data_IF_733601726284
#
_entry.id   IF_733601726284
#
_cell.length_a   1.000
_cell.length_b   1.000
_cell.length_c   1.000
_cell.angle_alpha   90.00
_cell.angle_beta   90.00
_cell.angle_gamma   90.00
#
_symmetry.space_group_name_H-M   'P 1'
#
loop_
_entity.id
_entity.type
_entity.pdbx_description
1 polymer ?
#
# COMPACT_ATOMS: atom_id res chain seq x y z
N UNK A 1 25.81 -10.62 22.85
CA UNK A 1 24.35 -9.93 22.39
C UNK A 1 25.32 -9.69 21.15
N UNK A 2 23.83 -10.24 19.83
CA UNK A 2 23.66 -10.26 18.50
C UNK A 2 23.44 -8.87 18.18
N UNK A 3 24.60 -9.02 17.28
CA UNK A 3 24.90 -7.31 16.25
C UNK A 3 23.40 -7.10 15.86
N UNK A 4 22.50 -6.47 16.14
CA UNK A 4 21.29 -6.22 15.78
C UNK A 4 20.88 -5.22 14.50
N UNK A 5 22.60 -4.85 13.43
CA UNK A 5 22.85 -4.23 12.39
C UNK A 5 22.09 -4.91 11.02
N UNK A 6 21.48 -6.14 11.21
CA UNK A 6 20.87 -6.46 10.28
C UNK A 6 19.32 -7.29 9.88
N UNK A 7 18.52 -6.68 10.47
CA UNK A 7 17.29 -7.42 11.10
C UNK A 7 17.22 -6.94 9.66
N UNK A 8 16.11 -7.53 8.97
CA UNK A 8 15.09 -7.17 8.29
C UNK A 8 13.74 -7.54 8.30
N UNK A 9 12.84 -6.83 7.70
CA UNK A 9 11.05 -7.15 7.88
C UNK A 9 10.46 -6.94 6.72
N UNK A 10 9.92 -8.41 6.60
CA UNK A 10 9.31 -8.47 5.05
C UNK A 10 7.97 -7.94 5.52
N UNK A 11 7.51 -7.01 3.88
CA UNK A 11 6.01 -6.55 3.97
C UNK A 11 5.42 -7.17 2.77
N UNK A 12 3.99 -7.35 2.52
CA UNK A 12 3.80 -8.25 1.69
C UNK A 12 2.88 -6.94 1.56
N UNK A 13 2.67 -6.65 0.04
CA UNK A 13 1.27 -5.43 -0.35
C UNK A 13 0.52 -6.68 -1.67
N UNK A 14 -0.68 -6.81 -0.77
CA UNK A 14 -1.90 -7.31 -1.46
C UNK A 14 -2.41 -6.45 -2.42
N UNK A 15 -2.38 -6.44 -3.51
CA UNK A 15 -3.14 -5.27 -4.52
C UNK A 15 -3.98 -6.12 -5.43
N UNK A 16 -5.12 -5.74 -6.22
CA UNK A 16 -5.74 -6.65 -7.32
C UNK A 16 -5.40 -8.08 -7.69
N UNK A 17 -5.37 -8.74 -6.83
CA UNK A 17 -5.03 -9.86 -6.64
C UNK A 17 -3.86 -10.35 -7.14
N UNK A 18 -3.19 -9.47 -6.85
CA UNK A 18 -0.92 -9.33 -6.82
C UNK A 18 -0.37 -8.97 -5.37
N UNK A 19 0.21 -10.49 -4.80
CA UNK A 19 0.97 -10.44 -3.93
C UNK A 19 2.24 -10.10 -3.88
N UNK A 20 2.50 -8.73 -3.45
CA UNK A 20 4.30 -8.43 -3.45
C UNK A 20 5.14 -8.12 -2.34
N UNK A 21 6.17 -9.26 -2.21
CA UNK A 21 6.90 -8.73 -1.20
C UNK A 21 7.86 -7.85 -1.25
N UNK A 22 8.12 -7.25 -0.43
CA UNK A 22 9.07 -6.06 0.02
C UNK A 22 9.85 -6.30 1.40
N UNK A 23 11.37 -6.14 1.24
CA UNK A 23 11.91 -6.42 2.34
C UNK A 23 12.56 -5.03 2.72
N UNK A 24 12.24 -4.23 4.27
CA UNK A 24 12.88 -3.39 4.80
C UNK A 24 13.72 -3.62 5.50
N UNK A 25 14.19 -2.87 5.77
CA UNK A 25 16.01 -2.84 7.00
C UNK A 25 15.13 -1.31 8.33
N UNK A 26 14.69 -2.18 9.35
CA UNK A 26 13.77 -1.14 9.91
C UNK A 26 15.10 -0.79 11.00
N UNK A 27 14.94 0.43 10.94
CA UNK A 27 15.88 1.51 12.22
C UNK A 27 15.81 0.58 13.61
N UNK A 28 17.24 1.00 14.03
CA UNK A 28 17.36 0.01 15.08
C UNK A 28 17.14 0.68 16.48
N UNK A 29 16.36 1.87 16.22
CA UNK A 29 15.67 2.41 17.60
C UNK A 29 15.03 3.41 16.87
N UNK A 30 13.64 2.58 16.56
CA UNK A 30 12.90 3.50 15.63
C UNK A 30 11.63 3.76 16.71
N UNK A 31 11.29 5.27 16.46
CA UNK A 31 9.74 5.70 17.24
C UNK A 31 8.69 5.19 16.64
N UNK A 32 7.93 5.27 17.14
CA UNK A 32 6.32 4.98 16.36
C UNK A 32 6.15 5.71 15.15
N UNK A 33 6.25 7.15 14.88
CA UNK A 33 6.14 7.59 13.91
C UNK A 33 7.49 6.99 12.55
N UNK A 34 8.40 6.68 12.95
CA UNK A 34 9.59 5.78 11.94
C UNK A 34 9.30 4.40 11.51
N UNK A 35 8.02 3.66 12.60
CA UNK A 35 8.17 2.51 12.60
C UNK A 35 6.90 2.47 11.57
N UNK A 36 5.98 3.81 11.68
CA UNK A 36 4.41 4.18 10.97
C UNK A 36 4.95 4.24 9.52
N UNK A 37 6.48 5.08 9.42
CA UNK A 37 6.56 5.52 8.08
C UNK A 37 7.15 4.33 7.19
N UNK A 38 7.81 3.25 7.70
CA UNK A 38 8.79 2.00 7.05
C UNK A 38 7.35 2.07 6.30
N UNK A 39 6.32 0.83 7.17
CA UNK A 39 4.98 1.02 6.69
C UNK A 39 4.36 1.66 5.11
N UNK A 40 4.77 2.95 5.93
CA UNK A 40 4.12 3.92 4.84
C UNK A 40 4.69 4.14 3.12
N UNK A 41 6.51 4.08 3.82
CA UNK A 41 7.17 4.31 2.66
C UNK A 41 6.73 3.18 1.60
N UNK A 42 7.16 1.57 2.38
CA UNK A 42 7.03 0.59 1.91
C UNK A 42 5.43 0.20 -0.02
N UNK A 43 4.19 1.34 1.14
CA UNK A 43 3.10 0.96 0.52
C UNK A 43 3.14 2.41 -0.91
N UNK A 44 4.01 3.70 -0.40
CA UNK A 44 3.39 4.78 -1.35
C UNK A 44 4.36 4.70 -2.41
N UNK A 45 5.64 4.02 -2.20
CA UNK A 45 7.14 3.67 -3.21
C UNK A 45 6.15 3.12 -4.41
N UNK A 46 5.04 1.82 -4.17
CA UNK A 46 4.67 1.26 -5.15
C UNK A 46 3.39 1.62 -5.34
N UNK A 47 2.40 2.40 -4.65
CA UNK A 47 1.02 2.24 -5.00
C UNK A 47 0.52 4.07 -4.43
N UNK A 48 0.89 5.09 -5.35
CA UNK A 48 1.13 6.48 -5.24
C UNK A 48 0.24 7.03 -4.52
N UNK A 49 -1.36 6.33 -5.30
CA UNK A 49 -2.31 6.66 -4.99
C UNK A 49 -3.62 5.66 -4.01
N UNK A 50 -2.57 4.52 -2.82
CA UNK A 50 -3.39 4.04 -2.82
C UNK A 50 -3.77 4.85 -1.12
N UNK A 51 -3.46 5.98 -0.66
CA UNK A 51 -4.56 6.76 0.12
C UNK A 51 -5.65 7.52 0.08
N UNK A 52 -5.70 7.87 -1.23
CA UNK A 52 -6.86 8.59 -1.82
C UNK A 52 -8.04 7.45 -2.15
N UNK A 53 -8.10 6.35 -2.06
CA UNK A 53 -8.88 5.55 -2.98
C UNK A 53 -9.14 4.18 -1.85
N UNK A 54 -8.50 3.34 -1.15
CA UNK A 54 -8.13 2.31 -0.38
C UNK A 54 -7.71 2.85 0.92
N UNK A 55 -8.28 1.45 1.56
CA UNK A 55 -7.81 1.76 3.13
C UNK A 55 -6.87 0.61 3.26
N UNK A 56 -6.35 0.86 3.87
CA UNK A 56 -4.96 -0.40 4.33
C UNK A 56 -5.46 -1.35 5.63
N UNK A 57 -5.83 -2.69 5.36
CA UNK A 57 -5.74 -3.57 6.34
C UNK A 57 -4.23 -4.41 6.97
N UNK A 58 -4.04 -4.57 8.06
CA UNK A 58 -2.68 -5.06 8.08
C UNK A 58 -2.88 -6.78 9.06
N UNK A 59 -2.80 -7.41 8.30
CA UNK A 59 -2.79 -8.82 9.07
C UNK A 59 -1.16 -9.00 9.16
N UNK A 60 -0.97 -10.31 9.53
CA UNK A 60 0.73 -11.34 9.81
C UNK A 60 0.19 -12.54 9.71
N UNK A 61 1.26 -13.28 8.53
CA UNK A 61 0.83 -14.16 8.22
C UNK A 61 2.40 -14.82 7.20
N UNK A 62 1.68 -16.08 6.80
CA UNK A 62 3.27 -16.90 5.80
C UNK A 62 2.81 -16.84 4.93
N UNK A 63 3.84 -16.00 3.84
CA UNK A 63 3.84 -16.68 2.62
C UNK A 63 5.19 -17.71 1.52
N UNK A 64 4.84 -17.90 0.44
CA UNK A 64 5.93 -18.57 -0.03
C UNK A 64 6.05 -17.55 -1.54
N UNK A 65 7.32 -17.43 -1.69
CA UNK A 65 7.72 -16.61 -2.51
C UNK A 65 7.81 -17.97 -3.91
N UNK A 66 7.29 -17.06 -4.74
CA UNK A 66 6.65 -17.38 -6.18
C UNK A 66 8.20 -17.61 -6.94
N UNK A 67 8.84 -18.43 -8.48
CA UNK A 67 9.91 -17.96 -9.04
C UNK A 67 11.07 -18.48 -8.51
N UNK A 68 11.55 -18.44 -7.16
CA UNK A 68 12.88 -18.33 -7.41
C UNK A 68 13.49 -19.59 -6.82
N UNK A 69 14.27 -20.07 -7.42
CA UNK A 69 15.08 -20.90 -7.64
C UNK A 69 15.88 -21.24 -5.69
N UNK A 70 16.27 -22.11 -5.74
CA UNK A 70 16.98 -22.30 -4.39
C UNK A 70 18.34 -21.53 -3.50
N UNK A 71 19.12 -21.34 -5.18
CA UNK A 71 20.07 -20.44 -5.23
C UNK A 71 20.16 -19.30 -5.11
N UNK A 72 18.74 -17.91 -5.75
CA UNK A 72 18.62 -16.51 -6.08
C UNK A 72 19.00 -16.04 -5.25
N UNK A 73 20.51 -15.14 -5.31
CA UNK A 73 20.90 -13.80 -4.46
C UNK A 73 20.16 -12.81 -5.15
N UNK A 74 18.56 -12.65 -5.27
CA UNK A 74 17.73 -11.31 -5.91
C UNK A 74 18.00 -10.09 -5.29
N UNK A 75 18.07 -8.93 -5.61
CA UNK A 75 17.52 -8.19 -4.51
C UNK A 75 15.89 -8.03 -3.74
N UNK A 76 15.32 -8.61 -2.84
CA UNK A 76 14.59 -8.72 -2.58
C UNK A 76 13.04 -8.25 -2.31
N UNK A 77 13.51 -7.08 -3.35
CA UNK A 77 11.91 -6.03 -3.35
C UNK A 77 11.41 -6.62 -4.67
N UNK A 78 9.91 -6.65 -4.48
CA UNK A 78 8.57 -6.53 -5.18
C UNK A 78 9.21 -8.17 -5.78
N UNK A 79 8.93 -9.57 -4.89
CA UNK A 79 8.84 -10.48 -5.47
C UNK A 79 7.31 -10.64 -5.26
N UNK A 80 7.18 -11.64 -6.32
CA UNK A 80 5.53 -12.24 -6.30
C UNK A 80 5.49 -13.39 -5.28
N UNK A 81 4.10 -13.49 -4.38
CA UNK A 81 3.84 -14.25 -3.47
C UNK A 81 2.73 -14.72 -3.07
N UNK A 82 2.70 -16.29 -2.76
CA UNK A 82 1.40 -16.36 -2.79
C UNK A 82 1.36 -16.70 -0.87
N UNK A 83 0.07 -15.96 -0.36
CA UNK A 83 -0.45 -16.07 1.07
C UNK A 83 -0.57 -17.51 1.47
N UNK A 84 0.05 -17.99 2.61
CA UNK A 84 -0.52 -19.99 2.52
C UNK A 84 -1.10 -19.48 3.92
N UNK A 85 -0.81 -18.44 5.11
CA UNK A 85 -1.72 -18.12 6.14
C UNK A 85 -1.84 -16.79 6.38
N UNK A 86 -2.86 -16.57 6.98
CA UNK A 86 -3.04 -14.70 7.65
C UNK A 86 -3.71 -14.83 8.49
N UNK A 87 -3.49 -14.17 9.52
CA UNK A 87 -4.47 -12.88 10.76
C UNK A 87 -4.42 -12.11 10.69
N UNK A 88 -5.38 -11.44 11.17
CA UNK A 88 -5.84 -10.53 11.14
C UNK A 88 -5.30 -9.54 12.34
N UNK A 89 -4.58 -8.43 12.20
CA UNK A 89 -3.82 -7.56 13.26
C UNK A 89 -4.97 -6.12 13.34
N UNK A 90 -6.36 -6.83 14.08
CA UNK A 90 -7.11 -4.75 14.43
C UNK A 90 -6.12 -3.93 14.81
N UNK A 91 -6.07 -4.28 16.02
CA UNK A 91 -4.41 -3.04 16.55
C UNK A 91 -4.00 -2.54 15.80
N UNK A 92 -2.95 -3.41 14.94
CA UNK A 92 -1.89 -2.23 13.93
C UNK A 92 -2.75 -1.73 12.40
N UNK A 93 -3.70 -2.29 12.33
CA UNK A 93 -4.92 -1.90 11.64
C UNK A 93 -5.15 -0.68 12.19
N UNK A 94 -5.35 -0.11 13.34
CA UNK A 94 -6.63 0.76 13.77
C UNK A 94 -5.24 1.77 14.08
N UNK A 95 -3.81 1.38 14.56
CA UNK A 95 -2.73 2.09 14.43
C UNK A 95 -2.73 2.88 13.08
N UNK A 96 -2.30 2.11 12.11
CA UNK A 96 -2.28 2.90 10.72
C UNK A 96 -3.16 3.76 10.54
N UNK A 97 -4.33 3.55 10.50
CA UNK A 97 -5.50 4.30 10.46
C UNK A 97 -5.18 5.40 10.91
N UNK A 98 -4.48 5.79 12.02
CA UNK A 98 -4.23 6.82 12.89
C UNK A 98 -5.59 7.00 13.95
N UNK A 99 -6.34 5.68 14.54
CA UNK A 99 -7.30 5.78 15.60
C UNK A 99 -6.46 5.90 16.62
N UNK A 100 -5.55 5.29 16.87
CA UNK A 100 -4.91 4.80 17.94
C UNK A 100 -3.10 5.06 17.50
N UNK A 101 -2.49 5.49 18.98
CA UNK A 101 -0.62 5.83 18.01
C UNK A 101 -0.74 4.10 17.91
N UNK A 102 0.60 4.39 17.06
CA UNK A 102 1.34 2.99 16.20
C UNK A 102 2.23 3.05 17.66
N UNK A 103 2.69 1.40 17.47
CA UNK A 103 3.87 0.57 18.60
C UNK A 103 4.97 1.22 17.94
N UNK A 104 6.24 1.68 19.08
CA UNK A 104 7.14 1.57 18.48
C UNK A 104 8.05 0.47 17.83
N UNK A 105 9.28 0.58 17.71
CA UNK A 105 9.84 -0.43 17.23
C UNK A 105 10.36 -1.73 17.81
N UNK A 106 10.33 -1.45 19.91
CA UNK A 106 10.33 -2.28 20.44
C UNK A 106 9.39 -3.13 20.81
N UNK A 107 8.17 -2.51 21.00
CA UNK A 107 6.47 -2.83 21.25
C UNK A 107 5.94 -4.51 20.05
N UNK A 108 6.77 -3.21 18.90
CA UNK A 108 5.88 -4.04 17.21
C UNK A 108 7.05 -5.14 17.46
N UNK A 109 8.31 -5.25 17.42
CA UNK A 109 9.26 -6.59 17.77
C UNK A 109 9.33 -7.52 18.94
N UNK A 110 8.73 -7.07 19.78
CA UNK A 110 8.56 -7.69 20.51
C UNK A 110 7.52 -8.59 20.74
N UNK A 111 5.80 -8.29 20.22
CA UNK A 111 4.95 -8.78 19.72
C UNK A 111 5.09 -9.69 18.80
N UNK A 112 5.43 -9.32 17.41
CA UNK A 112 5.77 -9.70 16.58
C UNK A 112 7.12 -10.60 15.49
N UNK A 113 8.14 -11.11 17.06
CA UNK A 113 9.33 -11.34 16.68
C UNK A 113 9.53 -12.38 15.84
N UNK A 114 8.47 -13.18 15.26
CA UNK A 114 8.60 -14.24 14.34
C UNK A 114 8.95 -13.39 12.74
N UNK A 115 8.22 -12.54 13.07
CA UNK A 115 8.60 -11.35 11.32
C UNK A 115 9.72 -10.82 11.28
N UNK A 116 10.74 -10.45 11.54
CA UNK A 116 11.94 -10.17 11.94
C UNK A 116 12.94 -11.43 11.68
N UNK A 117 14.02 -11.52 10.73
CA UNK A 117 14.76 -12.05 10.16
C UNK A 117 16.15 -11.52 10.33
N UNK A 118 17.36 -12.27 11.24
CA UNK A 118 18.71 -12.06 10.34
C UNK A 118 18.86 -12.29 9.01
N UNK A 119 19.51 -11.97 8.29
CA UNK A 119 19.93 -11.89 6.81
C UNK A 119 19.52 -13.27 5.83
N UNK A 120 18.34 -12.81 5.21
CA UNK A 120 18.14 -13.97 4.15
C UNK A 120 17.92 -15.27 4.49
N UNK A 121 16.75 -15.64 4.80
CA UNK A 121 16.34 -17.00 5.16
C UNK A 121 16.26 -17.86 3.47
N UNK A 122 17.08 -18.65 3.35
CA UNK A 122 16.68 -18.66 1.61
C UNK A 122 15.48 -20.15 1.54
N UNK A 123 14.63 -20.06 2.71
CA UNK A 123 13.69 -20.75 2.98
C UNK A 123 12.37 -19.73 2.03
N UNK A 124 12.01 -20.86 1.11
CA UNK A 124 10.51 -20.38 0.46
C UNK A 124 9.43 -19.65 1.22
N UNK A 125 9.19 -19.98 1.96
CA UNK A 125 8.09 -19.35 3.44
C UNK A 125 8.96 -18.50 4.30
N UNK A 126 7.92 -17.58 4.08
CA UNK A 126 8.56 -16.34 4.98
C UNK A 126 7.32 -16.19 5.61
N UNK A 127 8.00 -15.34 6.73
CA UNK A 127 6.56 -14.39 7.58
C UNK A 127 6.97 -13.19 7.35
N UNK A 128 5.89 -12.50 7.11
CA UNK A 128 5.58 -10.94 6.85
C UNK A 128 4.31 -10.47 7.14
N UNK A 129 4.31 -8.92 7.23
CA UNK A 129 3.93 -8.20 8.04
C UNK A 129 2.45 -8.31 6.08
N UNK A 130 1.18 -8.18 6.39
CA UNK A 130 0.22 -7.85 4.88
C UNK A 130 -0.45 -6.80 4.74
N UNK A 131 0.15 -5.67 3.82
CA UNK A 131 -1.16 -5.10 4.03
C UNK A 131 -2.09 -5.06 2.79
N UNK A 132 -2.95 -5.86 3.29
CA UNK A 132 -3.97 -5.40 2.14
C UNK A 132 -4.51 -4.12 1.91
N UNK A 133 -4.91 -3.76 0.27
CA UNK A 133 -5.29 -2.60 0.03
C UNK A 133 -7.04 -2.85 -0.61
N UNK A 134 -7.69 -2.19 0.66
CA UNK A 134 -9.19 -2.51 0.67
C UNK A 134 -9.50 -0.96 -0.31
N UNK A 135 -10.73 -1.28 -1.16
CA UNK A 135 -11.26 -0.15 -1.48
C UNK A 135 -12.60 0.71 -0.57
N UNK A 136 -12.59 1.41 -0.50
CA UNK A 136 -13.25 2.28 0.74
C UNK A 136 -14.32 3.46 -0.19
N UNK A 137 -15.19 2.61 -0.35
CA UNK A 137 -16.32 2.90 -0.81
C UNK A 137 -16.69 4.28 -1.05
N UNK A 138 -16.47 4.99 0.34
CA UNK A 138 -16.66 6.11 0.38
C UNK A 138 -16.02 7.20 -0.14
N UNK A 139 -14.87 6.57 0.29
CA UNK A 139 -13.70 7.58 -0.53
C UNK A 139 -14.12 7.85 -2.11
N UNK A 140 -13.82 6.54 -2.44
CA UNK A 140 -14.35 6.65 -4.44
C UNK A 140 -15.27 7.05 -4.50
N UNK A 141 -16.49 7.15 -4.25
CA UNK A 141 -17.72 7.98 -4.30
C UNK A 141 -17.62 9.50 -4.15
N UNK A 142 -16.70 9.82 -2.88
CA UNK A 142 -16.26 11.32 -2.78
C UNK A 142 -15.31 11.78 -4.05
N UNK A 143 -14.60 10.91 -4.65
CA UNK A 143 -13.51 10.61 -5.51
C UNK A 143 -14.46 11.59 -6.88
N UNK A 144 -15.33 9.75 -7.04
CA UNK A 144 -16.15 10.20 -8.16
C UNK A 144 -16.90 11.89 -8.75
N UNK A 145 -17.87 11.84 -7.34
CA UNK A 145 -18.09 13.26 -7.41
C UNK A 145 -17.62 14.71 -7.64
N UNK A 146 -16.20 14.75 -6.88
CA UNK A 146 -15.52 15.68 -6.82
C UNK A 146 -15.15 15.83 -8.75
N UNK A 147 -14.56 14.56 -9.17
CA UNK A 147 -14.28 14.60 -10.86
C UNK A 147 -15.84 15.04 -11.66
N UNK A 148 -16.88 14.36 -11.15
CA UNK A 148 -17.99 15.44 -12.03
C UNK A 148 -18.38 16.61 -11.81
N UNK A 149 -18.28 16.91 -10.39
CA UNK A 149 -18.09 18.50 -10.52
C UNK A 149 -16.84 19.27 -10.74
N UNK A 150 -15.94 18.92 -10.74
CA UNK A 150 -14.41 19.51 -11.55
C UNK A 150 -14.75 19.75 -12.91
N UNK A 151 -15.45 18.37 -13.58
CA UNK A 151 -15.61 17.92 -15.43
C UNK A 151 -16.71 19.66 -15.47
N UNK A 152 -17.88 19.75 -14.66
CA UNK A 152 -18.68 20.50 -15.21
C UNK A 152 -18.44 22.01 -14.91
N UNK A 153 -17.43 22.14 -14.09
CA UNK A 153 -16.70 23.39 -13.84
C UNK A 153 -15.87 23.66 -14.68
N UNK A 154 -14.92 23.22 -15.24
CA UNK A 154 -14.51 23.05 -16.60
C UNK A 154 -14.92 23.43 -17.92
N UNK A 155 -15.71 22.41 -18.20
CA UNK A 155 -17.15 22.87 -19.32
C UNK A 155 -17.43 23.55 -19.22
N UNK A 156 -18.06 24.42 -18.33
CA UNK A 156 -19.17 25.44 -18.14
C UNK A 156 -17.73 26.66 -18.64
N UNK A 157 -16.73 27.00 -17.97
CA UNK A 157 -15.31 27.82 -18.15
C UNK A 157 -15.12 27.68 -19.40
N UNK A 158 -14.69 26.74 -19.71
CA UNK A 158 -14.37 27.12 -21.74
C UNK A 158 -15.80 27.63 -22.76
N UNK A 159 -16.93 26.46 -22.35
CA UNK A 159 -17.91 26.54 -23.12
C UNK A 159 -18.41 28.53 -22.99
N UNK A 160 -18.32 29.16 -22.18
CA UNK A 160 -18.26 30.69 -21.76
C UNK A 160 -17.52 30.99 -22.71
N UNK A 161 -16.05 31.06 -22.78
CA UNK A 161 -15.04 31.40 -22.89
C UNK A 161 -15.18 31.67 -24.55
N UNK A 162 -15.63 30.49 -25.03
CA UNK A 162 -15.61 30.12 -26.50
C UNK A 162 -16.58 30.62 -27.37
N UNK A 163 -17.77 30.83 -26.59
CA UNK A 163 -18.53 30.99 -26.78
C UNK A 163 -19.89 30.23 -27.38
N UNK A 164 -19.39 29.07 -27.21
CA UNK A 164 -19.81 27.37 -28.07
C UNK A 164 -19.94 26.31 -27.00
N UNK A 165 -21.37 26.36 -26.81
CA UNK A 165 -21.58 25.14 -25.98
C UNK A 165 -21.32 23.69 -26.02
N UNK A 166 -20.71 23.42 -27.26
CA UNK A 166 -20.82 22.25 -27.81
C UNK A 166 -19.20 22.00 -27.21
N UNK A 167 -18.38 22.84 -27.22
CA UNK A 167 -17.08 22.86 -26.93
C UNK A 167 -16.84 22.33 -25.38
N UNK A 168 -17.79 23.25 -24.74
CA UNK A 168 -18.02 23.06 -23.28
C UNK A 168 -18.27 21.77 -22.71
N UNK A 169 -19.23 21.09 -23.33
CA UNK A 169 -19.59 19.53 -23.32
C UNK A 169 -18.88 18.67 -23.81
N UNK A 170 -18.03 18.88 -24.77
CA UNK A 170 -16.77 18.14 -24.86
C UNK A 170 -15.53 18.01 -24.17
N UNK A 171 -15.33 19.20 -23.46
CA UNK A 171 -14.73 19.25 -22.40
C UNK A 171 -14.62 18.08 -21.18
N UNK A 172 -16.59 18.44 -20.81
CA UNK A 172 -16.72 17.44 -20.04
C UNK A 172 -16.80 15.93 -19.91
N UNK A 173 -17.20 15.52 -21.23
CA UNK A 173 -17.16 14.32 -21.77
C UNK A 173 -15.30 13.38 -21.77
N UNK A 174 -14.94 14.69 -22.27
CA UNK A 174 -13.14 13.81 -22.16
C UNK A 174 -12.82 14.37 -20.49
N UNK A 175 -12.71 14.74 -19.84
CA UNK A 175 -12.39 14.82 -18.75
C UNK A 175 -12.98 13.60 -17.81
N UNK A 176 -13.70 13.17 -18.15
CA UNK A 176 -14.61 12.30 -17.61
C UNK A 176 -14.33 10.67 -17.80
N UNK A 177 -14.28 10.79 -19.23
CA UNK A 177 -13.34 9.40 -19.65
C UNK A 177 -12.04 9.33 -19.10
N UNK A 178 -11.01 10.12 -18.85
CA UNK A 178 -9.95 10.53 -18.49
C UNK A 178 -9.97 10.15 -17.19
N UNK A 179 -10.63 10.59 -16.34
CA UNK A 179 -11.68 9.85 -14.87
C UNK A 179 -11.40 8.31 -14.92
N UNK A 180 -12.52 7.90 -15.74
CA UNK A 180 -12.83 6.80 -15.86
C UNK A 180 -11.75 5.78 -16.38
N UNK A 181 -10.57 6.25 -17.06
CA UNK A 181 -9.41 5.58 -17.55
C UNK A 181 -8.10 5.66 -16.05
N UNK A 182 -8.21 7.00 -15.49
CA UNK A 182 -7.44 6.95 -13.95
C UNK A 182 -7.73 5.93 -13.31
N UNK A 183 -9.14 5.54 -13.00
CA UNK A 183 -9.85 4.59 -12.53
C UNK A 183 -9.36 3.18 -12.67
N UNK A 184 -9.21 3.09 -13.89
CA UNK A 184 -8.60 1.77 -14.75
C UNK A 184 -7.34 1.14 -13.81
N UNK A 185 -6.32 1.94 -13.73
CA UNK A 185 -5.26 2.01 -13.71
C UNK A 185 -4.45 2.36 -12.16
N UNK A 186 -5.54 2.50 -11.06
CA UNK A 186 -5.96 2.59 -9.90
C UNK A 186 -6.15 1.01 -9.36
#
# INVERSE_FOLDING_TARGET
MASIHNLKCDITVVSRGQNRLFSSTPPEIATSEQTMMLFEETLYQHYLFAHLLYDVTISVGKVEVLGVGANASYPLDNLPVRIVDSEECPHLTAAFRGQIPFPDAVDLWGMHRMYIHDMAPQSRTRYTFIMALVINQRKMLCWILFGIAASLVCGTLVGCITKKAEVGLGVVVILFEMMNLARGYI
#
